data_IF_887028614273
#
_entry.id   IF_887028614273
#
_cell.length_a   1.000
_cell.length_b   1.000
_cell.length_c   1.000
_cell.angle_alpha   90.00
_cell.angle_beta   90.00
_cell.angle_gamma   90.00
#
_symmetry.space_group_name_H-M   'P 1'
#
loop_
_entity.id
_entity.type
_entity.pdbx_description
1 polymer ?
#
# COMPACT_ATOMS: atom_id res chain seq x y z
N UNK A 1 1.68 3.61 -22.30
CA UNK A 1 0.74 4.02 -23.11
C UNK A 1 -0.22 5.06 -22.26
N UNK A 2 0.34 6.24 -22.60
CA UNK A 2 -0.63 7.84 -21.46
C UNK A 2 -2.35 7.73 -21.63
N UNK A 3 -2.98 7.04 -20.78
CA UNK A 3 -4.17 7.24 -20.96
C UNK A 3 -4.75 8.96 -21.26
N UNK A 4 -5.65 9.13 -22.08
CA UNK A 4 -6.05 10.52 -21.85
C UNK A 4 -6.98 10.90 -20.80
N UNK A 5 -6.79 12.10 -20.10
CA UNK A 5 -7.41 12.43 -18.68
C UNK A 5 -9.10 12.69 -19.38
N UNK A 6 -9.63 11.88 -18.66
CA UNK A 6 -11.22 11.87 -18.94
C UNK A 6 -11.80 13.20 -18.16
N UNK A 7 -12.15 13.99 -18.75
CA UNK A 7 -13.08 15.21 -18.27
C UNK A 7 -13.33 14.63 -16.82
N UNK A 8 -12.87 15.89 -15.66
CA UNK A 8 -13.31 15.96 -14.25
C UNK A 8 -12.84 14.19 -13.12
N UNK A 9 -11.49 13.91 -14.32
CA UNK A 9 -11.52 12.62 -13.45
C UNK A 9 -9.81 12.91 -12.89
N UNK A 10 -9.53 12.33 -11.72
CA UNK A 10 -8.14 12.38 -10.88
C UNK A 10 -7.00 11.75 -11.96
N UNK A 11 -5.96 11.95 -12.03
CA UNK A 11 -5.09 10.82 -12.71
C UNK A 11 -4.72 9.58 -11.66
N UNK A 12 -5.30 8.69 -12.07
CA UNK A 12 -5.10 7.60 -11.76
C UNK A 12 -4.09 6.76 -11.65
N UNK A 13 -3.48 6.95 -12.74
CA UNK A 13 -1.72 6.38 -13.18
C UNK A 13 -0.77 7.94 -12.40
N UNK A 14 -0.87 8.38 -11.07
CA UNK A 14 -0.03 9.33 -10.60
C UNK A 14 0.66 8.93 -9.38
N UNK A 15 1.91 8.30 -9.51
CA UNK A 15 2.60 7.54 -7.77
C UNK A 15 3.42 8.33 -7.41
N UNK A 16 3.80 8.16 -6.44
CA UNK A 16 4.71 8.71 -4.87
C UNK A 16 6.01 8.62 -6.19
N UNK A 17 6.52 7.85 -6.58
CA UNK A 17 7.80 8.04 -7.60
C UNK A 17 8.17 9.22 -8.10
N UNK A 18 6.64 9.48 -9.08
CA UNK A 18 6.38 10.85 -9.85
C UNK A 18 7.08 11.68 -9.12
N UNK A 19 6.96 11.87 -8.06
CA UNK A 19 7.59 13.59 -7.17
C UNK A 19 8.68 13.08 -7.02
N UNK A 20 9.96 12.00 -7.49
CA UNK A 20 11.17 11.69 -6.98
C UNK A 20 12.32 11.65 -8.37
N UNK A 21 11.53 10.91 -9.16
CA UNK A 21 12.01 10.35 -10.48
C UNK A 21 13.14 11.16 -10.96
N UNK A 22 12.89 12.41 -10.92
CA UNK A 22 13.91 13.28 -12.19
C UNK A 22 14.78 14.02 -11.32
N UNK A 23 14.49 13.72 -9.76
CA UNK A 23 15.23 14.79 -8.91
C UNK A 23 17.03 14.47 -8.11
N UNK A 24 16.39 12.26 -8.31
CA UNK A 24 18.00 11.96 -8.28
C UNK A 24 17.86 11.58 -6.91
N UNK A 25 19.56 12.07 -5.95
CA UNK A 25 19.79 11.54 -4.61
C UNK A 25 19.14 13.32 -4.38
N UNK A 26 19.21 13.94 -4.74
CA UNK A 26 18.81 15.77 -4.00
C UNK A 26 17.94 16.08 -2.87
N UNK A 27 16.74 14.86 -2.97
CA UNK A 27 15.77 14.97 -2.36
C UNK A 27 15.71 14.51 -1.30
N UNK A 28 15.32 14.31 -0.29
CA UNK A 28 14.66 13.54 1.40
C UNK A 28 12.98 13.38 0.86
N UNK A 29 12.85 11.72 0.05
CA UNK A 29 12.06 11.12 -0.24
C UNK A 29 11.12 11.26 1.06
N UNK A 30 9.96 11.61 0.88
CA UNK A 30 8.70 11.66 1.68
C UNK A 30 7.62 11.34 0.68
N UNK A 31 7.73 10.96 -0.46
CA UNK A 31 6.52 10.72 -1.23
C UNK A 31 6.47 9.27 -1.69
N UNK A 32 7.58 8.59 -1.42
CA UNK A 32 7.54 7.26 -1.90
C UNK A 32 7.52 6.24 0.02
N UNK A 33 6.20 5.48 0.15
CA UNK A 33 5.94 4.84 1.13
C UNK A 33 6.82 3.19 1.25
N UNK A 34 8.52 3.27 1.05
CA UNK A 34 9.58 2.61 1.51
C UNK A 34 9.86 2.60 2.77
N UNK A 35 10.63 1.56 3.31
CA UNK A 35 11.50 2.07 4.85
C UNK A 35 12.80 2.29 4.35
N UNK A 36 13.41 2.74 4.80
CA UNK A 36 14.82 3.52 4.50
C UNK A 36 15.47 2.59 5.00
N UNK A 37 16.94 2.48 4.73
CA UNK A 37 18.10 1.30 4.87
C UNK A 37 18.05 -0.04 4.25
N UNK A 38 17.00 0.13 3.47
CA UNK A 38 16.22 -1.25 2.85
C UNK A 38 17.00 -1.44 1.63
N UNK A 39 16.98 -2.63 0.89
CA UNK A 39 17.03 -3.58 1.57
C UNK A 39 18.53 -3.85 2.83
N UNK A 40 18.17 -4.66 3.73
CA UNK A 40 19.33 -4.80 4.75
C UNK A 40 20.49 -5.75 3.76
N UNK A 41 21.71 -5.75 4.60
CA UNK A 41 22.84 -6.40 4.05
C UNK A 41 22.70 -7.96 3.69
N UNK A 42 22.17 -8.76 4.59
CA UNK A 42 21.78 -10.35 4.73
C UNK A 42 21.11 -10.15 3.74
N UNK A 43 19.92 -9.37 3.28
CA UNK A 43 18.94 -9.95 2.19
C UNK A 43 19.64 -9.41 0.68
N UNK A 44 19.84 -8.80 0.62
CA UNK A 44 21.03 -8.27 -0.80
C UNK A 44 22.13 -9.55 -0.90
N UNK A 45 22.51 -9.87 -0.42
CA UNK A 45 23.84 -10.73 -0.13
C UNK A 45 22.93 -12.25 -0.68
N UNK A 46 22.03 -12.36 -0.11
CA UNK A 46 20.66 -13.97 -0.02
C UNK A 46 20.37 -13.33 -1.74
N UNK A 47 20.04 -12.39 -2.45
CA UNK A 47 19.58 -12.16 -3.85
C UNK A 47 20.41 -12.30 -4.78
N UNK A 48 21.33 -11.72 -4.26
CA UNK A 48 22.61 -12.17 -4.99
C UNK A 48 22.99 -13.38 -5.25
N UNK A 49 22.78 -14.04 -4.31
CA UNK A 49 23.44 -15.76 -4.89
C UNK A 49 22.60 -16.23 -5.54
N UNK A 50 21.31 -16.07 -5.53
CA UNK A 50 20.36 -16.47 -6.61
C UNK A 50 20.79 -16.20 -8.35
N UNK A 51 21.40 -15.05 -8.32
CA UNK A 51 22.03 -14.95 -10.04
C UNK A 51 22.71 -16.25 -10.24
N UNK A 52 23.42 -16.92 -9.47
CA UNK A 52 24.33 -17.76 -10.41
C UNK A 52 23.24 -19.19 -10.94
N UNK A 53 21.56 -19.34 -10.92
CA UNK A 53 20.89 -19.81 -11.28
C UNK A 53 20.10 -19.46 -12.21
N UNK A 54 20.05 -18.08 -12.69
CA UNK A 54 19.14 -17.36 -13.47
C UNK A 54 19.19 -18.59 -15.11
N UNK A 55 19.99 -18.86 -15.27
CA UNK A 55 19.60 -20.32 -16.53
C UNK A 55 18.44 -20.91 -16.84
N UNK A 56 17.83 -21.33 -15.44
CA UNK A 56 16.82 -22.11 -15.06
C UNK A 56 15.15 -21.48 -15.27
N UNK A 57 14.83 -21.77 -15.44
CA UNK A 57 13.42 -21.02 -15.10
C UNK A 57 13.26 -21.19 -13.33
N UNK A 58 12.40 -20.04 -13.31
CA UNK A 58 11.92 -19.68 -12.31
C UNK A 58 10.88 -20.95 -11.31
N UNK A 59 11.53 -21.63 -10.26
CA UNK A 59 10.78 -22.55 -9.25
C UNK A 59 10.00 -22.21 -8.60
N UNK A 60 8.80 -21.62 -8.01
CA UNK A 60 8.15 -20.79 -6.68
C UNK A 60 7.45 -22.08 -5.50
N UNK A 61 7.95 -23.28 -5.81
CA UNK A 61 7.18 -23.48 -4.68
C UNK A 61 7.47 -23.63 -3.36
N UNK A 62 9.19 -23.48 -3.48
CA UNK A 62 9.65 -23.00 -1.98
C UNK A 62 8.93 -21.91 -1.40
N UNK A 63 9.17 -20.95 -1.78
CA UNK A 63 8.75 -19.76 -1.71
C UNK A 63 7.36 -19.61 -1.29
N UNK A 64 6.25 -20.42 -2.57
CA UNK A 64 4.76 -20.54 -2.00
C UNK A 64 4.53 -21.05 -0.37
N UNK A 65 5.65 -22.20 -0.52
CA UNK A 65 5.83 -23.41 0.96
C UNK A 65 5.74 -22.36 2.15
N UNK A 66 6.50 -21.43 2.03
CA UNK A 66 7.32 -20.38 3.22
C UNK A 66 5.89 -19.37 3.39
N UNK A 67 5.60 -18.79 2.23
CA UNK A 67 4.45 -17.67 2.56
C UNK A 67 3.04 -18.32 3.28
N UNK A 68 3.40 -19.72 3.04
CA UNK A 68 1.92 -20.19 3.84
C UNK A 68 2.05 -21.07 4.60
N UNK A 69 3.45 -20.94 4.90
CA UNK A 69 3.64 -21.65 6.54
C UNK A 69 3.20 -20.37 7.10
N UNK A 70 3.71 -18.90 6.75
CA UNK A 70 3.82 -18.07 7.41
C UNK A 70 2.31 -17.73 7.91
N UNK A 71 1.27 -17.95 7.17
CA UNK A 71 0.06 -17.22 7.40
C UNK A 71 -0.96 -18.54 7.69
N UNK A 72 -0.12 -19.87 8.22
CA UNK A 72 -1.19 -21.22 8.66
C UNK A 72 -2.02 -21.79 7.19
N UNK A 73 -1.58 -21.40 6.10
CA UNK A 73 -2.73 -21.64 5.01
C UNK A 73 -2.19 -23.20 4.67
N UNK A 74 -3.12 -23.52 3.16
CA UNK A 74 -2.82 -24.70 2.37
C UNK A 74 -1.98 -23.84 1.17
N UNK A 75 -0.81 -24.54 0.70
CA UNK A 75 -0.55 -23.63 -0.46
C UNK A 75 -1.49 -23.58 -1.53
N UNK A 76 -2.48 -24.31 -1.52
CA UNK A 76 -2.97 -24.07 -2.64
C UNK A 76 -3.95 -22.89 -2.63
N UNK A 77 -3.77 -21.81 -1.38
CA UNK A 77 -4.45 -20.64 -1.26
C UNK A 77 -3.36 -19.41 -1.53
N UNK A 78 -2.29 -19.46 -1.58
CA UNK A 78 -1.18 -18.89 -2.04
C UNK A 78 -0.89 -18.57 -3.55
N UNK A 79 -0.63 -17.14 -4.01
CA UNK A 79 -0.91 -17.47 -5.49
C UNK A 79 0.25 -16.32 -5.59
N UNK A 80 1.86 -16.22 -5.82
CA UNK A 80 3.21 -15.44 -5.80
C UNK A 80 2.60 -13.99 -6.51
N UNK A 81 3.17 -13.34 -6.74
CA UNK A 81 2.62 -12.19 -7.96
C UNK A 81 3.92 -11.51 -8.12
N UNK A 82 3.75 -10.52 -9.15
CA UNK A 82 5.10 -9.54 -9.59
C UNK A 82 4.70 -8.46 -8.97
N UNK A 83 4.67 -8.19 -7.79
CA UNK A 83 4.10 -6.98 -7.10
C UNK A 83 2.21 -6.93 -6.50
N UNK A 84 2.00 -6.20 -5.82
CA UNK A 84 0.19 -6.00 -5.51
C UNK A 84 -0.69 -5.69 -7.01
N UNK A 85 0.53 -4.93 -7.81
CA UNK A 85 0.18 -4.44 -9.13
C UNK A 85 -0.30 -5.48 -9.94
N UNK A 86 0.36 -6.86 -10.45
CA UNK A 86 0.04 -7.63 -11.19
C UNK A 86 -1.29 -8.66 -10.54
N UNK A 87 -1.53 -8.53 -8.94
CA UNK A 87 -2.82 -9.30 -8.53
C UNK A 87 -4.41 -8.30 -8.50
N UNK A 88 -3.76 -6.64 -8.96
CA UNK A 88 -5.23 -5.68 -9.30
C UNK A 88 -5.26 -6.31 -10.38
N UNK A 89 -4.00 -6.18 -11.65
CA UNK A 89 -4.48 -7.04 -13.06
C UNK A 89 -5.19 -8.15 -13.22
N UNK A 90 -5.01 -9.13 -12.21
CA UNK A 90 -5.55 -10.40 -12.37
C UNK A 90 -6.70 -10.49 -11.54
N UNK A 91 -7.53 -10.03 -10.51
CA UNK A 91 -8.56 -9.78 -10.30
C UNK A 91 -9.29 -9.26 -11.44
N UNK A 92 -8.95 -8.02 -11.84
CA UNK A 92 -10.01 -7.14 -12.74
C UNK A 92 -10.00 -8.36 -14.22
N UNK A 93 -9.33 -9.21 -14.65
CA UNK A 93 -9.12 -9.64 -15.72
C UNK A 93 -10.10 -10.94 -15.37
N UNK A 94 -9.66 -11.68 -14.11
CA UNK A 94 -9.65 -13.43 -14.44
C UNK A 94 -11.16 -13.60 -13.25
N UNK A 95 -11.98 -12.57 -12.79
CA UNK A 95 -13.32 -12.55 -11.80
C UNK A 95 -14.35 -12.21 -12.80
N UNK A 96 -15.09 -12.72 -12.97
CA UNK A 96 -16.39 -12.51 -13.04
C UNK A 96 -17.18 -10.98 -12.19
N UNK A 97 -16.82 -9.84 -12.78
CA UNK A 97 -17.19 -8.95 -12.10
C UNK A 97 -18.41 -7.91 -12.57
N UNK A 98 -19.08 -7.82 -12.01
CA UNK A 98 -20.31 -6.71 -12.75
C UNK A 98 -20.59 -5.52 -12.26
N UNK A 99 -20.43 -5.48 -11.03
CA UNK A 99 -20.46 -3.95 -9.83
C UNK A 99 -19.25 -4.24 -8.82
N UNK A 100 -18.05 -3.82 -9.48
CA UNK A 100 -16.94 -3.18 -8.59
C UNK A 100 -17.08 -2.01 -7.52
N UNK A 101 -16.81 -2.09 -6.38
CA UNK A 101 -17.01 -1.09 -6.00
C UNK A 101 -15.43 -0.90 -5.67
N UNK A 102 -14.95 0.65 -5.37
CA UNK A 102 -13.19 0.83 -4.29
C UNK A 102 -13.65 1.53 -3.46
N UNK A 103 -13.56 1.38 -2.47
CA UNK A 103 -13.44 1.92 -1.17
C UNK A 103 -11.86 3.43 -1.63
N UNK A 104 -12.35 4.56 -1.44
CA UNK A 104 -11.61 6.01 -1.39
C UNK A 104 -11.61 6.34 -0.26
N UNK A 105 -10.51 7.62 0.21
CA UNK A 105 -9.56 7.64 -0.57
C UNK A 105 -8.84 6.19 -0.51
N UNK A 106 -8.09 5.97 -1.24
CA UNK A 106 -6.79 4.82 -1.62
C UNK A 106 -5.97 5.12 -2.56
N UNK A 107 -4.87 3.80 -2.26
CA UNK A 107 -4.42 3.83 -4.17
C UNK A 107 -5.35 3.46 -4.94
N UNK A 108 -4.89 3.99 -6.06
CA UNK A 108 -5.48 4.38 -6.78
C UNK A 108 -5.21 2.93 -8.18
N UNK A 109 -4.25 1.77 -7.92
CA UNK A 109 -4.50 1.31 -9.48
C UNK A 109 -5.09 0.07 -8.95
N UNK A 110 -5.88 -0.54 -8.37
CA UNK A 110 -7.26 -1.30 -8.22
C UNK A 110 -8.13 -0.44 -9.14
N UNK A 111 -8.49 0.31 -9.16
CA UNK A 111 -9.79 0.65 -10.06
C UNK A 111 -9.41 1.11 -10.96
N UNK A 112 -7.54 1.38 -11.78
CA UNK A 112 -7.28 1.71 -13.03
C UNK A 112 -6.83 0.25 -13.28
N UNK A 113 -6.99 -0.55 -12.63
CA UNK A 113 -6.61 -2.20 -12.84
C UNK A 113 -8.33 -2.70 -13.41
N UNK A 114 -9.26 -2.55 -12.61
CA UNK A 114 -10.49 -2.60 -13.10
C UNK A 114 -10.90 -1.87 -14.34
N UNK A 115 -10.73 -0.45 -14.28
CA UNK A 115 -11.25 0.48 -15.52
C UNK A 115 -10.55 -0.06 -17.15
N UNK A 116 -8.87 -0.56 -16.76
CA UNK A 116 -8.45 -0.67 -17.95
C UNK A 116 -8.88 -2.39 -18.77
N UNK A 117 -9.24 -3.51 -17.84
CA UNK A 117 -10.45 -4.09 -18.05
C UNK A 117 -11.63 -4.49 -18.58
N UNK A 118 -11.97 -2.81 -18.67
CA UNK A 118 -13.64 -2.15 -19.01
C UNK A 118 -14.36 -2.63 -18.10
N UNK A 119 -14.22 -2.72 -17.19
CA UNK A 119 -15.16 -2.53 -15.98
C UNK A 119 -15.62 -0.91 -15.36
N UNK A 120 -16.84 -0.85 -14.96
CA UNK A 120 -17.68 0.36 -14.64
C UNK A 120 -17.47 0.50 -13.24
N UNK A 121 -16.78 1.14 -12.30
CA UNK A 121 -16.00 1.21 -10.92
C UNK A 121 -17.18 2.08 -10.46
N UNK A 122 -17.72 1.83 -9.61
CA UNK A 122 -18.25 2.45 -8.30
C UNK A 122 -17.57 2.77 -7.20
N UNK A 123 -17.48 4.17 -6.84
CA UNK A 123 -16.90 4.77 -5.66
C UNK A 123 -17.78 5.00 -4.06
N UNK A 124 -16.58 4.23 -3.36
CA UNK A 124 -17.50 4.92 -1.79
C UNK A 124 -16.41 5.46 -1.36
N UNK A 125 -16.65 6.64 -1.25
CA UNK A 125 -16.05 7.96 -0.53
C UNK A 125 -16.34 7.92 1.08
N UNK A 126 -14.96 7.45 1.35
CA UNK A 126 -14.67 8.09 3.05
C UNK A 126 -14.71 9.46 3.14
N UNK A 127 -14.77 10.10 3.87
CA UNK A 127 -14.59 11.61 4.62
C UNK A 127 -14.02 11.86 5.89
N UNK A 128 -13.61 13.37 5.72
CA UNK A 128 -12.46 13.50 6.86
C UNK A 128 -13.50 14.07 7.94
N UNK A 129 -14.30 14.38 8.23
CA UNK A 129 -15.76 14.43 9.25
C UNK A 129 -15.97 13.58 9.96
N UNK A 130 -15.95 11.87 9.09
CA UNK A 130 -15.64 10.56 9.59
C UNK A 130 -14.31 10.42 10.36
N UNK A 131 -13.05 10.92 10.12
CA UNK A 131 -12.05 10.75 10.30
C UNK A 131 -11.74 9.20 9.23
N UNK A 132 -12.18 9.51 8.12
CA UNK A 132 -11.84 8.59 7.07
C UNK A 132 -12.45 7.24 7.17
N UNK A 133 -13.03 6.60 7.75
CA UNK A 133 -13.13 5.95 8.63
C UNK A 133 -14.61 4.86 8.02
N UNK A 134 -14.17 3.91 7.62
CA UNK A 134 -15.39 2.38 6.83
C UNK A 134 -16.74 2.19 7.56
N UNK A 135 -17.54 3.01 7.14
CA UNK A 135 -18.75 2.57 7.41
C UNK A 135 -19.50 1.43 5.98
N UNK A 136 -19.74 0.26 6.89
CA UNK A 136 -20.30 -0.85 5.76
C UNK A 136 -21.53 -0.84 5.60
N UNK A 137 -22.31 0.55 6.05
CA UNK A 137 -23.41 0.57 5.46
C UNK A 137 -23.14 1.78 4.13
N UNK A 138 -22.61 2.17 3.75
CA UNK A 138 -22.05 2.89 2.62
C UNK A 138 -21.88 1.88 1.31
N UNK A 139 -21.41 0.72 1.58
CA UNK A 139 -20.80 0.08 0.66
C UNK A 139 -22.59 -1.21 0.08
N UNK A 140 -22.87 -0.35 -1.27
CA UNK A 140 -23.84 -1.06 -2.00
C UNK A 140 -24.29 -2.48 -1.50
N UNK A 141 -25.50 -2.85 -1.45
CA UNK A 141 -25.27 -4.29 -1.29
C UNK A 141 -25.53 -5.13 -2.54
N UNK A 142 -25.48 -4.66 -3.24
CA UNK A 142 -25.25 -5.25 -5.35
C UNK A 142 -23.99 -5.25 -5.66
N UNK A 143 -23.00 -4.62 -4.51
CA UNK A 143 -21.26 -4.62 -5.00
C UNK A 143 -20.80 -6.27 -4.96
N UNK A 144 -20.39 -6.94 -6.26
CA UNK A 144 -20.43 -8.30 -6.12
C UNK A 144 -18.42 -8.13 -5.83
N UNK A 145 -17.62 -7.31 -6.02
CA UNK A 145 -16.45 -7.19 -5.57
C UNK A 145 -16.33 -5.74 -5.20
N UNK A 146 -15.50 -5.35 -3.39
CA UNK A 146 -14.78 -4.61 -2.93
C UNK A 146 -13.61 -4.59 -2.63
N UNK A 147 -12.86 -3.57 -2.90
CA UNK A 147 -11.75 -3.60 -2.24
C UNK A 147 -11.19 -2.16 -1.67
N UNK A 148 -10.74 -2.58 -0.82
CA UNK A 148 -10.07 -1.62 0.72
C UNK A 148 -8.80 -1.51 0.52
N UNK A 149 -7.93 -0.66 0.93
CA UNK A 149 -6.52 -1.05 1.50
C UNK A 149 -6.37 -0.92 2.80
N UNK A 150 -6.46 -1.84 3.98
CA UNK A 150 -6.09 -1.60 5.63
C UNK A 150 -4.49 -1.84 5.72
N UNK A 151 -3.70 -1.06 6.60
CA UNK A 151 -3.84 0.38 6.30
C UNK A 151 -4.37 0.84 5.31
N UNK A 152 -5.32 2.13 5.21
CA UNK A 152 -5.78 2.83 4.02
C UNK A 152 -4.41 4.18 3.85
N UNK A 153 -3.88 3.58 1.98
CA UNK A 153 -3.28 4.71 1.93
C UNK A 153 -3.85 5.51 0.77
N UNK A 154 -4.21 7.13 1.18
CA UNK A 154 -2.98 7.87 1.77
C UNK A 154 -3.49 8.25 3.21
N UNK A 155 -4.70 7.91 3.93
CA UNK A 155 -4.94 8.23 5.01
C UNK A 155 -4.36 7.92 6.41
N UNK A 156 -4.10 6.73 5.66
CA UNK A 156 -3.13 5.65 7.31
C UNK A 156 -4.11 5.39 8.56
N UNK A 157 -5.46 5.40 7.90
CA UNK A 157 -6.11 4.87 8.95
C UNK A 157 -6.43 2.99 8.84
N UNK A 158 -6.32 2.52 10.03
CA UNK A 158 -6.67 1.18 10.11
C UNK A 158 -7.97 1.05 10.35
N UNK A 159 -8.49 0.29 9.36
CA UNK A 159 -9.78 -0.25 10.11
C UNK A 159 -9.97 -1.52 10.70
N UNK A 160 -10.87 -1.71 11.99
CA UNK A 160 -10.98 -3.13 12.45
C UNK A 160 -11.17 -4.29 11.65
N UNK A 161 -10.71 -5.18 11.71
CA UNK A 161 -10.31 -6.26 11.12
C UNK A 161 -12.11 -6.97 11.08
N UNK A 162 -12.69 -6.65 12.20
CA UNK A 162 -14.13 -7.70 12.24
C UNK A 162 -15.11 -6.31 11.32
N UNK A 163 -15.03 -5.11 10.90
CA UNK A 163 -15.73 -4.41 10.26
C UNK A 163 -15.52 -4.35 8.84
N UNK A 164 -13.82 -4.84 8.29
CA UNK A 164 -13.72 -5.31 7.06
C UNK A 164 -14.31 -6.52 7.00
N UNK A 165 -14.19 -7.31 7.37
CA UNK A 165 -14.81 -9.06 7.46
C UNK A 165 -16.64 -8.59 7.00
N UNK A 166 -16.65 -7.65 7.91
CA UNK A 166 -18.19 -7.71 8.16
C UNK A 166 -18.93 -6.92 6.79
N UNK A 167 -18.38 -6.84 5.38
CA UNK A 167 -18.29 -6.89 3.92
C UNK A 167 -18.75 -7.43 3.19
N UNK A 168 -17.97 -9.10 3.89
CA UNK A 168 -18.28 -10.27 2.95
C UNK A 168 -20.00 -10.73 2.94
N UNK A 169 -19.97 -11.36 1.86
CA UNK A 169 -21.18 -11.60 1.47
C UNK A 169 -20.94 -12.77 0.48
N UNK A 170 -22.11 -14.11 0.49
CA UNK A 170 -22.33 -15.02 -0.29
C UNK A 170 -22.37 -14.01 -2.13
N UNK A 171 -21.44 -14.77 -3.05
CA UNK A 171 -21.07 -14.24 -3.85
C UNK A 171 -20.33 -13.09 -3.96
N UNK A 172 -19.89 -12.28 -2.86
CA UNK A 172 -18.91 -11.27 -3.24
C UNK A 172 -17.70 -11.72 -3.18
N UNK A 173 -16.42 -10.73 -4.02
CA UNK A 173 -14.84 -11.20 -3.80
C UNK A 173 -14.57 -9.59 -2.84
N UNK A 174 -14.16 -10.18 -1.45
CA UNK A 174 -13.69 -8.91 -0.49
C UNK A 174 -12.17 -8.80 -1.09
N UNK A 175 -11.22 -7.82 -1.62
CA UNK A 175 -10.41 -7.32 -1.84
C UNK A 175 -9.70 -6.86 -0.73
N UNK A 176 -9.05 -6.97 0.46
CA UNK A 176 -8.32 -6.31 1.46
C UNK A 176 -6.45 -6.06 0.69
N UNK A 177 -6.30 -4.54 0.45
CA UNK A 177 -4.46 -4.97 0.49
C UNK A 177 -4.17 -4.10 1.68
N UNK A 178 -3.62 -5.10 2.29
CA UNK A 178 -2.66 -4.78 3.44
C UNK A 178 -0.73 -4.76 3.27
N UNK A 179 -0.64 -4.52 2.08
CA UNK A 179 0.50 -3.95 1.12
C UNK A 179 1.16 -3.20 2.68
N UNK A 180 0.81 -2.33 3.43
CA UNK A 180 1.18 -1.77 4.73
C UNK A 180 1.36 -2.48 5.92
N UNK A 181 0.57 -3.92 5.90
CA UNK A 181 0.27 -4.31 7.28
C UNK A 181 1.53 -4.83 8.58
N UNK A 182 2.49 -5.43 7.86
CA UNK A 182 3.67 -5.57 8.10
C UNK A 182 4.26 -4.09 8.55
N UNK A 183 3.88 -2.97 8.50
CA UNK A 183 4.53 -1.53 9.15
C UNK A 183 3.69 -1.10 10.71
N UNK A 184 2.49 -2.30 11.01
CA UNK A 184 1.67 -2.14 12.07
C UNK A 184 1.91 -3.18 13.01
N UNK A 185 2.26 -2.89 14.25
CA UNK A 185 2.63 -3.93 15.44
C UNK A 185 1.88 -4.59 15.52
N UNK A 186 2.71 -5.85 15.56
CA UNK A 186 1.69 -7.04 15.73
C UNK A 186 0.33 -7.21 14.85
N UNK A 187 0.47 -6.64 13.83
CA UNK A 187 -0.11 -7.06 12.30
C UNK A 187 -1.73 -7.21 13.14
N UNK A 188 -2.08 -6.32 14.03
CA UNK A 188 -3.71 -6.16 14.57
C UNK A 188 -4.73 -6.47 14.05
N UNK A 189 -4.68 -6.16 13.23
CA UNK A 189 -6.13 -5.74 12.30
C UNK A 189 -5.71 -6.65 10.80
N UNK A 190 -4.59 -7.42 10.96
CA UNK A 190 -4.29 -8.19 9.42
C UNK A 190 -5.64 -9.51 9.19
N UNK A 191 -6.13 -9.71 8.63
CA UNK A 191 -7.09 -10.52 7.81
C UNK A 191 -6.18 -11.78 6.86
N UNK A 192 -5.01 -11.43 6.59
CA UNK A 192 -4.27 -12.68 6.19
C UNK A 192 -4.37 -14.25 7.03
N UNK A 193 -4.63 -15.00 6.71
CA UNK A 193 -4.49 -16.16 7.74
C UNK A 193 -6.21 -16.83 7.73
N UNK A 194 -7.20 -15.81 7.67
CA UNK A 194 -8.14 -16.12 7.76
C UNK A 194 -9.18 -16.82 6.66
N UNK A 195 -9.82 -18.18 7.52
CA UNK A 195 -9.95 -18.28 6.20
C UNK A 195 -11.60 -19.03 6.46
N UNK A 196 -12.42 -18.19 7.17
CA UNK A 196 -13.74 -18.06 7.90
C UNK A 196 -14.51 -16.53 7.34
N UNK A 197 -13.67 -16.12 6.41
CA UNK A 197 -14.43 -15.04 6.14
C UNK A 197 -14.65 -15.61 4.28
N UNK A 198 -16.30 -15.47 3.82
CA UNK A 198 -16.62 -16.04 2.46
C UNK A 198 -16.02 -14.53 1.41
N UNK A 199 -15.08 -15.33 0.31
CA UNK A 199 -14.77 -14.28 -0.28
C UNK A 199 -13.60 -13.41 -0.32
N UNK A 200 -12.60 -13.93 0.41
CA UNK A 200 -12.06 -12.67 1.31
C UNK A 200 -10.42 -13.06 -0.43
N UNK A 201 -10.47 -11.83 -0.62
CA UNK A 201 -8.82 -11.98 -1.10
C UNK A 201 -7.97 -11.00 -0.23
N UNK A 202 -6.76 -11.16 0.19
CA UNK A 202 -5.70 -10.92 0.99
C UNK A 202 -4.45 -10.36 -0.26
N UNK A 203 -4.11 -8.80 0.04
CA UNK A 203 -2.96 -8.69 -1.16
C UNK A 203 -1.23 -8.96 0.34
N UNK A 204 -0.94 -8.94 -0.52
CA UNK A 204 0.10 -8.39 0.51
C UNK A 204 1.78 -8.03 -0.30
N UNK A 205 2.28 -7.23 0.19
CA UNK A 205 3.39 -6.71 -0.73
C UNK A 205 5.05 -6.87 0.51
N UNK A 206 5.84 -7.16 -0.46
CA UNK A 206 7.42 -7.25 0.42
C UNK A 206 8.10 -6.37 0.12
N UNK A 207 7.53 -5.08 -1.06
CA UNK A 207 8.11 -4.10 -1.42
C UNK A 207 8.09 -2.84 -0.04
N UNK A 208 7.24 -2.70 0.49
CA UNK A 208 7.47 -1.71 1.59
C UNK A 208 8.23 -1.48 2.61
N UNK A 209 8.37 -2.68 2.99
CA UNK A 209 8.77 -3.36 4.81
C UNK A 209 10.71 -3.64 4.20
N UNK A 210 10.86 -4.42 3.17
CA UNK A 210 12.32 -4.64 2.42
C UNK A 210 12.91 -3.90 2.08
N UNK A 211 12.15 -2.83 0.86
CA UNK A 211 12.74 -2.14 -0.24
C UNK A 211 13.32 -3.20 -1.34
N UNK A 212 12.15 -3.80 -1.76
CA UNK A 212 12.39 -4.43 -2.93
C UNK A 212 11.32 -3.85 -4.40
N UNK A 213 11.02 -2.14 -3.85
CA UNK A 213 10.34 -1.90 -4.99
C UNK A 213 10.76 -2.52 -6.78
N UNK A 214 12.11 -2.40 -6.65
CA UNK A 214 12.81 -2.75 -8.02
C UNK A 214 12.35 -4.24 -8.37
N UNK A 215 12.23 -5.44 -7.08
CA UNK A 215 12.31 -6.76 -7.71
C UNK A 215 10.71 -7.41 -8.18
N UNK A 216 9.93 -6.42 -7.57
CA UNK A 216 8.55 -6.81 -8.00
C UNK A 216 8.21 -8.18 -7.33
N UNK A 217 7.68 -8.06 -6.29
CA UNK A 217 7.05 -9.17 -5.28
C UNK A 217 6.89 -9.01 -4.73
N UNK A 218 5.03 -9.54 -4.45
CA UNK A 218 3.93 -9.53 -3.76
C UNK A 218 3.45 -10.72 -3.25
N UNK A 219 2.26 -10.88 -2.81
CA UNK A 219 1.65 -12.57 -3.05
C UNK A 219 -0.07 -12.07 -2.78
N UNK A 220 -1.34 -13.25 -2.94
CA UNK A 220 -2.61 -13.30 -2.64
C UNK A 220 -2.81 -14.16 -2.06
N UNK A 221 -3.90 -14.51 -1.05
CA UNK A 221 -4.26 -14.90 -0.34
C UNK A 221 -5.57 -15.05 -0.12
N UNK A 222 -6.03 -16.03 -1.06
CA UNK A 222 -7.82 -16.68 -1.05
C UNK A 222 -8.35 -18.07 -0.73
N UNK A 223 -9.58 -18.06 -1.35
CA UNK A 223 -9.71 -19.59 -1.32
C UNK A 223 -9.10 -19.91 -2.57
N UNK A 224 -8.82 -21.64 -2.49
CA UNK A 224 -8.27 -22.63 -3.20
C UNK A 224 -8.86 -22.18 -4.78
N UNK A 225 -10.59 -22.20 -4.54
CA UNK A 225 -11.18 -21.59 -6.51
C UNK A 225 -10.86 -20.31 -6.80
N UNK A 226 -10.53 -19.49 -6.06
CA UNK A 226 -10.01 -17.96 -6.56
C UNK A 226 -8.78 -17.85 -6.93
N UNK A 227 -7.80 -18.59 -6.61
CA UNK A 227 -6.21 -19.09 -6.52
C UNK A 227 -6.13 -19.99 -7.52
N UNK A 228 -6.86 -20.21 -8.28
CA UNK A 228 -6.84 -21.26 -8.92
C UNK A 228 -7.21 -20.48 -10.61
N UNK A 229 -8.22 -19.98 -9.92
CA UNK A 229 -8.80 -19.05 -11.15
C UNK A 229 -7.85 -17.54 -11.69
N UNK A 230 -7.02 -17.20 -10.75
CA UNK A 230 -5.97 -16.24 -10.74
C UNK A 230 -4.83 -16.77 -11.41
N UNK A 231 -4.53 -17.70 -10.97
CA UNK A 231 -3.59 -18.78 -11.50
C UNK A 231 -3.32 -19.11 -13.11
N UNK A 232 -4.88 -19.28 -13.23
CA UNK A 232 -4.63 -19.85 -14.89
C UNK A 232 -4.89 -18.46 -15.89
N UNK A 233 -4.88 -17.38 -15.04
CA UNK A 233 -4.66 -15.81 -16.00
C UNK A 233 -3.61 -15.70 -16.12
N UNK A 234 -2.92 -16.22 -14.93
CA UNK A 234 -1.38 -15.26 -15.10
C UNK A 234 -0.21 -16.30 -15.92
N UNK A 235 0.36 -15.18 -16.49
CA UNK A 235 1.63 -15.64 -17.48
C UNK A 235 2.45 -16.57 -16.48
N UNK A 236 3.17 -17.88 -17.38
CA UNK A 236 3.61 -18.67 -17.00
C UNK A 236 5.27 -17.84 -16.43
N UNK A 237 5.84 -18.20 -15.26
CA UNK A 237 7.21 -17.74 -15.03
C UNK A 237 6.75 -16.36 -14.34
N UNK A 238 5.59 -16.33 -14.10
CA UNK A 238 5.28 -14.80 -13.55
C UNK A 238 6.21 -14.19 -12.66
N UNK A 239 7.19 -14.48 -11.69
CA UNK A 239 8.04 -14.15 -10.71
C UNK A 239 9.60 -14.63 -10.68
N UNK A 240 10.33 -13.40 -10.88
CA UNK A 240 11.94 -13.88 -11.54
C UNK A 240 12.76 -14.81 -10.03
N UNK A 241 13.64 -15.11 -10.53
CA UNK A 241 14.15 -15.93 -9.48
C UNK A 241 14.38 -15.57 -8.23
N UNK A 242 15.31 -13.91 -8.33
CA UNK A 242 15.46 -13.21 -7.36
C UNK A 242 14.23 -12.91 -6.45
N UNK A 243 13.38 -12.62 -6.84
CA UNK A 243 11.83 -12.08 -5.95
C UNK A 243 11.83 -13.14 -5.73
N UNK A 244 11.58 -14.66 -5.93
CA UNK A 244 11.17 -15.72 -5.16
C UNK A 244 12.21 -15.99 -4.18
N UNK A 245 13.48 -15.97 -4.23
CA UNK A 245 14.44 -16.03 -3.05
C UNK A 245 14.21 -15.28 -2.41
N UNK A 246 13.91 -13.69 -2.70
CA UNK A 246 13.70 -12.87 -1.82
C UNK A 246 12.10 -13.21 -0.82
N UNK A 247 11.21 -13.68 -1.85
CA UNK A 247 10.07 -13.96 -1.07
C UNK A 247 10.30 -15.01 0.04
N UNK A 248 10.59 -16.21 -0.05
CA UNK A 248 11.35 -17.29 0.80
C UNK A 248 12.32 -16.62 2.36
N UNK A 249 13.48 -15.79 1.87
CA UNK A 249 13.83 -15.08 3.08
C UNK A 249 13.15 -14.12 4.23
N UNK A 250 11.99 -13.31 3.21
CA UNK A 250 11.32 -12.46 3.79
C UNK A 250 10.41 -13.24 4.65
N UNK A 251 10.11 -13.76 4.61
CA UNK A 251 9.00 -14.66 5.70
C UNK A 251 9.56 -16.00 6.66
N UNK A 252 10.86 -15.72 6.71
CA UNK A 252 11.20 -16.91 7.47
C UNK A 252 11.26 -16.15 9.42
N UNK A 253 11.49 -16.50 10.37
CA UNK A 253 11.17 -16.27 11.08
C UNK A 253 11.80 -15.30 11.71
N UNK A 254 13.68 -15.09 11.70
CA UNK A 254 14.28 -14.34 11.46
C UNK A 254 14.06 -13.03 11.09
N UNK A 255 13.33 -13.02 9.69
CA UNK A 255 13.22 -11.83 9.15
C UNK A 255 11.87 -10.90 9.75
N UNK A 256 11.20 -12.27 9.96
CA UNK A 256 9.87 -11.84 10.64
C UNK A 256 10.13 -10.96 11.90
N UNK A 257 11.00 -11.37 12.87
CA UNK A 257 11.31 -10.40 14.14
C UNK A 257 11.47 -9.28 13.50
N UNK A 258 12.78 -9.24 12.88
CA UNK A 258 13.36 -8.09 12.40
C UNK A 258 11.76 -7.12 12.13
N UNK A 259 10.95 -7.60 10.91
CA UNK A 259 10.39 -6.68 10.59
C UNK A 259 8.87 -6.20 11.62
N UNK A 260 9.14 -6.94 12.88
CA UNK A 260 8.11 -6.76 14.06
C UNK A 260 8.59 -5.45 14.67
N UNK A 261 10.07 -5.42 15.36
CA UNK A 261 10.93 -4.52 15.71
C UNK A 261 10.72 -3.42 14.70
N UNK A 262 10.90 -3.10 13.00
CA UNK A 262 10.75 -2.07 12.65
C UNK A 262 9.31 -1.69 12.45
N UNK A 263 8.48 -2.69 12.74
CA UNK A 263 7.42 -1.62 12.81
C UNK A 263 6.96 -1.06 14.55
N UNK A 264 7.31 -1.63 15.64
CA UNK A 264 7.88 -0.75 16.85
C UNK A 264 8.16 0.38 16.26
N UNK A 265 9.28 0.56 15.36
CA UNK A 265 10.39 2.01 15.02
C UNK A 265 9.66 2.71 14.39
N UNK A 266 8.90 2.50 13.52
CA UNK A 266 7.94 3.03 12.67
C UNK A 266 6.90 4.04 13.42
N UNK A 267 6.06 3.03 14.45
CA UNK A 267 5.03 3.78 15.58
C UNK A 267 5.75 5.09 16.17
N UNK A 268 6.47 4.69 17.09
CA UNK A 268 7.69 5.83 17.35
C UNK A 268 8.05 6.85 16.64
N UNK A 269 8.69 6.80 15.75
CA UNK A 269 9.05 7.93 14.65
C UNK A 269 7.57 8.82 14.07
N UNK A 270 6.57 8.02 13.57
CA UNK A 270 5.20 8.27 13.28
C UNK A 270 4.78 9.09 14.48
N UNK A 271 4.47 8.75 15.61
CA UNK A 271 4.12 9.28 17.06
C UNK A 271 5.21 10.94 16.89
N UNK A 272 6.33 10.50 17.14
CA UNK A 272 7.19 11.87 16.42
C UNK A 272 6.79 12.75 15.64
N UNK A 273 6.25 12.52 13.97
CA UNK A 273 5.80 13.24 13.43
C UNK A 273 4.70 14.01 13.64
N UNK A 274 3.54 13.22 14.37
CA UNK A 274 2.40 13.53 14.54
C UNK A 274 2.57 14.80 15.63
N UNK A 275 3.37 14.57 16.52
CA UNK A 275 3.44 15.37 17.70
C UNK A 275 3.81 16.85 17.49
N UNK A 276 5.10 16.61 15.98
CA UNK A 276 5.50 18.34 15.44
C UNK A 276 4.54 18.63 14.35
N UNK A 277 3.24 17.79 13.94
CA UNK A 277 2.62 18.08 12.81
C UNK A 277 1.54 18.86 13.51
N UNK A 278 1.09 18.69 14.94
CA UNK A 278 -0.02 19.10 15.99
C UNK A 278 0.88 20.32 16.55
N UNK A 279 1.97 20.89 16.90
CA UNK A 279 2.72 21.79 16.76
C UNK A 279 2.42 23.27 15.79
N UNK A 280 1.97 22.62 14.61
CA UNK A 280 2.03 23.44 13.67
C UNK A 280 0.07 23.49 13.72
N UNK A 281 -1.01 23.07 14.64
CA UNK A 281 -2.29 23.37 14.33
C UNK A 281 -2.27 24.92 14.19
N UNK A 282 -2.09 25.36 14.91
CA UNK A 282 -2.10 27.42 15.19
C UNK A 282 -1.58 28.04 13.43
N UNK A 283 -1.47 27.13 12.38
CA UNK A 283 -0.94 27.65 11.28
C UNK A 283 -1.90 26.95 10.50
N UNK A 284 -3.11 26.32 10.29
CA UNK A 284 -4.11 25.34 9.94
C UNK A 284 -3.64 24.03 9.67
N UNK A 285 -2.38 23.74 9.95
CA UNK A 285 -2.09 22.33 9.55
C UNK A 285 -2.96 21.52 10.67
N UNK A 286 -3.59 20.41 9.90
CA UNK A 286 -4.31 19.28 10.15
C UNK A 286 -4.12 18.24 9.98
N UNK A 287 -4.21 16.92 11.20
CA UNK A 287 -3.79 15.45 10.65
C UNK A 287 -4.78 14.88 10.82
N UNK A 288 -4.64 13.48 9.93
CA UNK A 288 -5.97 12.34 10.10
C UNK A 288 -4.91 11.69 11.18
N UNK A 289 -5.94 11.76 12.25
CA UNK A 289 -5.53 10.79 13.06
C UNK A 289 -6.89 9.62 13.89
N UNK A 290 -6.39 8.82 14.72
CA UNK A 290 -5.10 8.19 14.62
C UNK A 290 -4.53 7.56 12.98
N UNK A 291 -3.35 8.12 12.95
CA UNK A 291 -2.25 6.78 11.57
C UNK A 291 -1.64 6.26 12.02
N UNK A 292 -1.74 5.44 11.34
CA UNK A 292 -1.28 3.49 11.72
C UNK A 292 -0.52 2.95 11.04
N UNK A 293 -0.57 3.10 9.37
CA UNK A 293 0.67 2.96 8.82
C UNK A 293 1.83 4.44 8.75
N UNK A 294 2.79 3.64 7.67
CA UNK A 294 4.38 4.44 7.76
C UNK A 294 4.44 5.49 6.89
N UNK A 295 3.17 6.48 7.31
CA UNK A 295 2.79 7.97 6.62
C UNK A 295 1.86 8.48 7.76
N UNK A 296 1.86 9.39 7.20
CA UNK A 296 1.03 10.48 8.12
C UNK A 296 0.28 11.47 6.62
N UNK A 297 -1.57 11.59 6.33
CA UNK A 297 -2.23 12.49 6.13
C UNK A 297 -2.72 13.99 6.61
N UNK A 298 -1.83 15.63 6.37
CA UNK A 298 -2.26 16.24 6.49
C UNK A 298 -3.25 16.77 5.60
N UNK A 299 -3.95 17.97 6.39
CA UNK A 299 -4.81 18.98 5.45
C UNK A 299 -4.13 20.47 5.92
N UNK A 300 -3.88 21.46 5.05
CA UNK A 300 -3.25 22.81 5.11
C UNK A 300 -3.63 23.21 4.40
N UNK A 301 -2.83 24.89 4.56
CA UNK A 301 -3.83 25.95 3.77
C UNK A 301 -2.64 25.75 2.66
N UNK A 302 -3.09 26.14 1.12
CA UNK A 302 -2.06 26.55 0.22
C UNK A 302 -1.24 25.17 0.36
N UNK A 303 -1.73 24.27 0.28
CA UNK A 303 -0.63 23.09 0.10
C UNK A 303 -0.26 22.64 -1.04
N UNK A 304 -0.33 22.89 -2.11
CA UNK A 304 0.46 23.24 -3.81
C UNK A 304 1.08 23.81 -3.44
N UNK A 305 1.39 25.17 -2.63
CA UNK A 305 2.44 26.22 -2.66
C UNK A 305 3.60 25.61 -1.72
N UNK A 306 3.10 25.46 -0.73
CA UNK A 306 3.76 24.78 0.78
C UNK A 306 4.44 23.63 0.13
N UNK A 307 4.03 22.61 -0.97
CA UNK A 307 4.92 21.55 -1.42
C UNK A 307 5.90 22.39 -2.12
N UNK A 308 5.41 22.68 -3.04
CA UNK A 308 6.94 23.77 -4.22
C UNK A 308 7.42 23.94 -2.89
N UNK A 309 7.61 24.48 -2.03
CA UNK A 309 8.70 25.32 -0.96
C UNK A 309 9.44 24.23 -0.04
N UNK A 310 8.59 22.77 -0.07
CA UNK A 310 9.38 21.78 0.66
C UNK A 310 10.43 21.29 -0.77
N UNK A 311 10.12 21.64 -1.78
CA UNK A 311 10.45 20.78 -2.89
C UNK A 311 11.75 21.74 -2.84
N UNK A 312 11.73 22.75 -2.82
CA UNK A 312 13.06 23.82 -2.75
C UNK A 312 14.55 23.94 -1.62
N UNK A 313 13.47 23.27 -0.42
CA UNK A 313 13.74 22.93 0.93
C UNK A 313 14.40 21.62 0.59
N UNK A 314 14.34 21.02 -0.05
CA UNK A 314 15.22 19.38 -0.36
C UNK A 314 13.85 18.41 0.07
N UNK A 315 13.17 18.32 0.06
CA UNK A 315 11.68 17.16 0.88
C UNK A 315 10.74 17.00 -0.48
N UNK A 316 10.90 15.96 -0.67
CA UNK A 316 9.38 15.41 -1.57
C UNK A 316 8.35 15.08 -1.10
N UNK A 317 7.54 15.12 -0.80
CA UNK A 317 6.32 15.24 -0.44
C UNK A 317 5.35 14.65 -1.08
N UNK A 318 4.07 13.51 -0.93
CA UNK A 318 3.26 13.07 -1.93
C UNK A 318 2.20 14.13 -1.96
N UNK A 319 1.76 14.56 -2.78
CA UNK A 319 -0.03 15.46 -3.14
C UNK A 319 -0.85 14.56 -2.66
N UNK A 320 -2.05 15.16 -2.28
CA UNK A 320 -3.07 14.09 -2.33
C UNK A 320 -4.01 14.22 -3.39
N UNK A 321 -4.52 15.13 -4.01
CA UNK A 321 -5.73 15.14 -4.98
C UNK A 321 -5.68 14.54 -6.29
N UNK A 322 -4.53 13.26 -6.14
CA UNK A 322 -4.71 12.37 -7.43
C UNK A 322 -5.41 11.13 -6.74
N UNK A 323 -5.58 11.54 -5.26
CA UNK A 323 -6.83 9.96 -4.56
C UNK A 323 -7.88 10.58 -4.75
N UNK A 324 -8.78 10.24 -5.31
CA UNK A 324 -10.42 9.89 -5.44
C UNK A 324 -11.17 10.45 -3.63
N UNK A 325 -11.87 11.36 -3.60
CA UNK A 325 -11.93 11.76 -2.41
C UNK A 325 -11.28 13.08 -1.74
N UNK A 326 -9.97 13.43 -2.43
CA UNK A 326 -9.05 14.21 -1.66
C UNK A 326 -8.73 15.20 -2.71
N UNK A 327 -8.82 16.45 -2.14
CA UNK A 327 -8.61 17.68 -2.85
C UNK A 327 -6.79 18.12 -3.23
N UNK A 328 -6.71 19.45 -3.41
CA UNK A 328 -5.81 19.94 -3.43
C UNK A 328 -4.89 20.29 -1.90
N UNK A 329 -5.75 20.54 -1.45
CA UNK A 329 -5.37 20.74 0.22
C UNK A 329 -4.53 19.88 1.38
N UNK A 330 -4.49 18.39 0.56
CA UNK A 330 -3.66 17.48 1.24
C UNK A 330 -2.44 17.36 0.90
N UNK A 331 -1.48 16.89 1.74
CA UNK A 331 -0.18 16.19 1.47
C UNK A 331 -0.19 15.33 2.46
N UNK A 332 0.70 13.40 1.86
CA UNK A 332 0.85 12.72 2.48
C UNK A 332 2.36 12.76 2.99
N UNK A 333 2.95 12.55 4.00
CA UNK A 333 4.25 12.46 4.34
C UNK A 333 4.43 11.01 4.72
N UNK A 334 5.60 10.47 3.98
CA UNK A 334 6.16 8.96 4.86
C UNK A 334 6.75 9.30 6.17
N UNK A 335 7.03 8.33 7.11
CA UNK A 335 7.58 8.38 8.52
C UNK A 335 9.23 7.70 7.95
N UNK A 336 10.16 9.17 8.65
CA UNK A 336 11.05 8.80 8.88
C UNK A 336 11.77 8.80 9.78
N UNK A 337 13.18 8.94 10.20
CA UNK A 337 13.65 9.17 11.33
C UNK A 337 13.69 10.39 11.78
N UNK A 338 13.81 10.33 13.29
CA UNK A 338 14.14 11.65 14.13
C UNK A 338 14.54 12.83 13.65
N UNK A 339 15.55 12.75 12.73
CA UNK A 339 16.66 13.99 12.56
C UNK A 339 15.96 14.16 11.27
N UNK A 340 15.25 12.70 10.53
CA UNK A 340 14.93 14.05 8.74
C UNK A 340 13.32 14.45 9.07
N UNK A 341 12.78 13.99 10.55
CA UNK A 341 11.14 14.32 10.96
C UNK A 341 11.46 15.87 11.31
N UNK A 342 12.51 15.72 12.33
CA UNK A 342 12.99 17.63 12.94
C UNK A 342 12.82 18.31 11.59
N UNK A 343 14.00 18.07 10.63
CA UNK A 343 14.50 18.81 9.58
C UNK A 343 13.20 19.01 8.34
N UNK A 344 11.79 18.41 8.57
CA UNK A 344 10.83 18.67 7.83
C UNK A 344 10.02 19.44 8.30
N UNK A 345 9.62 19.05 9.87
CA UNK A 345 8.76 20.00 10.31
C UNK A 345 9.44 21.61 10.66
N UNK A 346 11.05 21.85 10.70
CA UNK A 346 11.43 23.06 10.39
C UNK A 346 11.13 23.61 9.26
N UNK A 347 11.38 22.95 7.97
CA UNK A 347 11.38 23.56 6.54
C UNK A 347 9.21 23.99 6.75
N UNK A 348 8.83 22.80 7.01
CA UNK A 348 7.73 22.62 6.93
C UNK A 348 7.08 24.40 7.29
N UNK A 349 7.60 25.04 9.02
CA UNK A 349 7.16 25.91 9.61
C UNK A 349 7.66 27.08 9.09
N UNK A 350 8.78 27.11 8.10
CA UNK A 350 8.89 28.08 7.58
C UNK A 350 8.16 28.56 5.85
N UNK A 351 7.81 27.02 5.11
CA UNK A 351 7.17 27.10 4.35
C UNK A 351 5.58 27.75 4.49
N UNK A 352 5.17 27.83 5.57
CA UNK A 352 3.48 28.35 5.98
C UNK A 352 3.98 29.53 7.03
N UNK A 353 4.73 30.24 7.00
CA UNK A 353 5.26 31.94 7.60
C UNK A 353 5.29 32.37 6.37
N UNK A 354 5.43 31.90 4.98
CA UNK A 354 5.08 32.60 4.43
C UNK A 354 3.80 32.93 3.23
N UNK A 355 3.06 32.24 3.72
CA UNK A 355 1.59 32.27 3.17
C UNK A 355 0.51 32.85 3.78
#
# INVERSE_FOLDING_TARGET
MRTDPVAGGHDLGHHGDAEVRDAGSALVDLAVNVRTDTPPAWLREHIAASLSGLAAYPDGRAARAAVAARHGLPVERVLLTAGAAEAFVLLARALKVSRPVVVHPQFTEPEAALRNAGHTVDRVLLREEDGFRLDPAAVPEEADLVVIGNPTNPTSVLHPAAVVAGLARPGRTLVVDEAFMDAVPGEREALAGRTDVPGLVVLRSLTKTWGLAGLRIGYVLAGEDTVAELQRAQPLWPVSAPALAAAEACVGAAALAEAAEAAERVAADRAHLVTGLRGLAGRGVRVVEPPEGPFVLVRLPDAGVVRERLRAAGYAVRRGDTFPGLGAEWLRFAVRDRGTTDGLLDALGQALRTV
#
